data_IF_745880090915
#
_entry.id   IF_745880090915
#
_cell.length_a   1.000
_cell.length_b   1.000
_cell.length_c   1.000
_cell.angle_alpha   90.00
_cell.angle_beta   90.00
_cell.angle_gamma   90.00
#
_symmetry.space_group_name_H-M   'P 1'
#
loop_
_entity.id
_entity.type
_entity.pdbx_description
1 polymer ?
#
# COMPACT_ATOMS: atom_id res chain seq x y z
N UNK A 1 -38.78 -16.50 2.05
CA UNK A 1 -38.92 -16.49 1.02
C UNK A 1 -37.27 -16.22 0.90
N UNK A 2 -36.43 -17.37 0.40
CA UNK A 2 -35.39 -17.14 0.03
C UNK A 2 -34.51 -16.66 -0.73
N UNK A 3 -33.69 -15.38 -1.23
CA UNK A 3 -33.26 -14.79 -2.36
C UNK A 3 -31.93 -15.08 -2.09
N UNK A 4 -31.59 -15.72 -3.51
CA UNK A 4 -29.80 -16.04 -4.20
C UNK A 4 -29.59 -15.21 -4.45
N UNK A 5 -28.09 -14.95 -3.53
CA UNK A 5 -27.15 -13.77 -4.12
C UNK A 5 -26.52 -14.45 -5.12
N UNK A 6 -26.95 -14.41 -6.57
CA UNK A 6 -26.56 -14.09 -7.85
C UNK A 6 -24.60 -14.04 -7.91
N UNK A 7 -23.94 -15.46 -8.05
CA UNK A 7 -22.38 -15.32 -7.99
C UNK A 7 -21.90 -14.25 -9.11
N UNK A 8 -21.41 -12.93 -8.95
CA UNK A 8 -20.25 -12.04 -9.66
C UNK A 8 -19.39 -13.07 -10.27
N UNK A 9 -19.67 -13.54 -11.87
CA UNK A 9 -18.65 -14.09 -12.82
C UNK A 9 -18.45 -13.38 -13.65
N UNK A 10 -17.46 -12.41 -14.22
CA UNK A 10 -17.38 -11.53 -15.04
C UNK A 10 -17.53 -12.67 -16.39
N UNK A 11 -17.90 -11.74 -17.57
CA UNK A 11 -18.13 -12.44 -18.83
C UNK A 11 -16.89 -13.25 -19.01
N UNK A 12 -17.10 -14.62 -20.11
CA UNK A 12 -15.88 -15.21 -20.60
C UNK A 12 -15.20 -14.83 -21.32
N UNK A 13 -15.69 -13.64 -22.30
CA UNK A 13 -14.73 -13.00 -23.28
C UNK A 13 -13.73 -11.79 -23.09
N UNK A 14 -13.59 -11.84 -21.29
CA UNK A 14 -12.16 -11.29 -20.79
C UNK A 14 -11.17 -11.90 -20.81
N UNK A 15 -10.91 -13.45 -19.75
CA UNK A 15 -10.42 -14.33 -20.36
C UNK A 15 -9.22 -14.43 -21.27
N UNK A 16 -10.21 -15.17 -22.13
CA UNK A 16 -9.65 -15.12 -23.60
C UNK A 16 -8.89 -14.53 -24.24
N UNK A 17 -8.90 -12.89 -24.15
CA UNK A 17 -7.99 -12.40 -24.94
C UNK A 17 -6.44 -11.79 -24.35
N UNK A 18 -6.91 -12.30 -22.45
CA UNK A 18 -4.99 -12.36 -21.97
C UNK A 18 -4.66 -13.26 -21.97
N UNK A 19 -5.36 -14.93 -22.50
CA UNK A 19 -5.11 -15.98 -22.45
C UNK A 19 -3.96 -15.77 -23.50
N UNK A 20 -4.34 -15.37 -24.99
CA UNK A 20 -4.36 -15.11 -26.47
C UNK A 20 -2.97 -14.17 -26.44
N UNK A 21 -3.29 -13.42 -25.98
CA UNK A 21 -1.83 -13.00 -25.75
C UNK A 21 -0.66 -13.23 -25.49
N UNK A 22 -1.29 -13.74 -23.99
CA UNK A 22 0.26 -14.60 -23.45
C UNK A 22 0.63 -15.82 -24.22
N UNK A 23 0.30 -16.30 -24.62
CA UNK A 23 0.23 -17.84 -25.58
C UNK A 23 1.01 -17.12 -26.76
N UNK A 24 0.74 -15.68 -27.65
CA UNK A 24 1.46 -15.38 -28.56
C UNK A 24 2.71 -14.74 -28.09
N UNK A 25 3.00 -14.40 -27.33
CA UNK A 25 4.54 -13.92 -26.69
C UNK A 25 5.42 -15.05 -26.49
N UNK A 26 4.64 -16.41 -26.32
CA UNK A 26 5.52 -17.82 -25.78
C UNK A 26 5.99 -18.09 -27.33
N UNK A 27 4.69 -17.95 -28.84
CA UNK A 27 4.99 -18.21 -29.62
C UNK A 27 6.13 -17.25 -30.90
N UNK A 28 6.18 -16.21 -30.27
CA UNK A 28 6.78 -14.79 -31.27
C UNK A 28 8.45 -15.54 -30.83
N UNK A 29 8.80 -16.49 -30.61
CA UNK A 29 10.95 -16.47 -30.50
C UNK A 29 11.55 -17.40 -31.15
N UNK A 30 10.18 -18.51 -32.27
CA UNK A 30 10.95 -18.87 -32.85
C UNK A 30 10.95 -18.94 -34.67
N UNK A 31 11.62 -18.65 -35.26
CA UNK A 31 11.80 -18.50 -36.82
C UNK A 31 11.92 -17.38 -37.21
N UNK A 32 12.89 -17.28 -38.17
CA UNK A 32 13.90 -18.31 -38.85
C UNK A 32 15.62 -17.22 -39.24
N UNK A 33 16.46 -18.57 -39.66
CA UNK A 33 16.99 -18.72 -40.44
C UNK A 33 17.99 -20.34 -40.43
N UNK A 34 17.28 -21.17 -41.56
CA UNK A 34 17.98 -23.00 -41.50
C UNK A 34 19.25 -22.58 -42.36
N UNK A 35 19.87 -23.36 -41.78
CA UNK A 35 21.07 -24.17 -42.21
C UNK A 35 21.58 -25.48 -41.29
N UNK A 36 21.66 -26.84 -41.89
CA UNK A 36 22.45 -27.72 -41.83
C UNK A 36 23.35 -28.37 -40.34
N UNK A 37 22.93 -29.17 -39.62
CA UNK A 37 23.86 -30.64 -39.47
C UNK A 37 25.14 -29.70 -38.55
N UNK A 38 24.82 -30.76 -37.35
CA UNK A 38 25.44 -31.64 -36.63
C UNK A 38 25.52 -31.69 -35.12
N UNK A 39 25.24 -33.22 -34.67
CA UNK A 39 25.16 -33.62 -33.58
C UNK A 39 26.05 -33.28 -32.89
N UNK A 40 25.65 -32.75 -31.39
CA UNK A 40 26.49 -32.89 -30.01
C UNK A 40 25.42 -32.52 -28.77
N UNK A 41 25.73 -33.27 -27.87
CA UNK A 41 24.68 -33.54 -26.42
C UNK A 41 25.41 -32.53 -25.65
N UNK A 42 24.28 -32.09 -24.72
CA UNK A 42 24.79 -31.18 -24.01
C UNK A 42 23.63 -30.73 -23.01
N UNK A 43 23.48 -30.53 -21.62
CA UNK A 43 21.89 -30.50 -21.09
C UNK A 43 21.41 -28.87 -21.15
N UNK A 44 20.57 -28.23 -21.51
CA UNK A 44 20.00 -27.20 -21.16
C UNK A 44 19.17 -27.30 -20.13
N UNK A 45 19.82 -27.07 -18.78
CA UNK A 45 18.54 -26.19 -17.58
C UNK A 45 18.01 -25.09 -18.05
N UNK A 46 16.71 -25.22 -18.85
CA UNK A 46 15.53 -24.05 -18.52
C UNK A 46 14.92 -24.24 -16.92
N UNK A 47 15.49 -23.51 -15.86
CA UNK A 47 14.67 -24.07 -14.76
C UNK A 47 13.38 -22.85 -14.81
N UNK A 48 12.14 -23.55 -16.00
CA UNK A 48 10.70 -23.42 -15.63
C UNK A 48 10.51 -23.68 -13.89
N UNK A 49 10.76 -22.61 -12.97
CA UNK A 49 10.16 -23.33 -11.70
C UNK A 49 8.71 -22.71 -12.03
N UNK A 50 7.85 -24.01 -12.36
CA UNK A 50 6.57 -24.26 -11.72
C UNK A 50 6.71 -25.12 -10.77
N UNK A 51 6.08 -23.82 -9.16
CA UNK A 51 5.59 -24.74 -8.38
C UNK A 51 4.41 -25.10 -8.46
N UNK A 52 4.77 -26.36 -8.62
CA UNK A 52 2.84 -27.00 -8.95
C UNK A 52 1.84 -26.76 -7.53
N UNK A 53 1.16 -26.16 -7.79
CA UNK A 53 0.23 -25.21 -6.67
C UNK A 53 -0.70 -26.78 -6.00
N UNK A 54 0.02 -26.89 -4.33
CA UNK A 54 -0.80 -28.38 -3.91
C UNK A 54 -1.82 -28.22 -3.96
N UNK A 55 -2.82 -28.52 -4.39
CA UNK A 55 -4.20 -28.82 -3.82
C UNK A 55 -5.05 -28.50 -2.79
N UNK A 56 -3.70 -29.51 -2.00
CA UNK A 56 -4.43 -29.88 -0.91
C UNK A 56 -4.49 -28.55 -0.11
N UNK A 57 -3.33 -27.28 0.24
CA UNK A 57 -3.24 -26.47 0.48
C UNK A 57 -4.18 -25.36 0.44
N UNK A 58 -4.66 -24.36 1.27
CA UNK A 58 -5.01 -23.05 1.06
C UNK A 58 -4.50 -21.94 0.51
N UNK A 59 -4.74 -21.37 -0.25
CA UNK A 59 -4.55 -20.35 -1.14
C UNK A 59 -4.01 -19.00 -0.58
N UNK A 60 -3.47 -18.28 -0.11
CA UNK A 60 -3.20 -17.09 0.40
C UNK A 60 -2.40 -16.04 -0.66
N UNK A 61 -3.39 -15.03 -1.27
CA UNK A 61 -2.96 -14.00 -1.45
C UNK A 61 -1.92 -12.68 -0.84
N UNK A 62 -0.94 -12.37 -0.76
CA UNK A 62 -0.33 -11.05 -0.46
C UNK A 62 -0.37 -9.91 -0.98
N UNK A 63 -0.54 -9.01 -0.09
CA UNK A 63 0.02 -7.70 -0.72
C UNK A 63 0.36 -6.80 -0.19
N UNK A 64 0.73 -5.45 -0.12
CA UNK A 64 0.75 -4.42 0.64
C UNK A 64 0.66 -3.40 0.25
N UNK A 65 1.16 -1.85 1.32
CA UNK A 65 0.97 -0.73 0.80
C UNK A 65 2.41 -0.55 0.38
N UNK A 66 3.68 -0.93 0.77
CA UNK A 66 5.03 -0.41 0.31
C UNK A 66 5.38 -0.64 -1.01
N UNK A 67 5.37 -1.28 -1.25
CA UNK A 67 5.61 -2.54 -2.61
C UNK A 67 6.41 -3.50 -2.73
N UNK A 68 6.62 -4.60 -3.76
CA UNK A 68 6.67 -5.44 -3.77
C UNK A 68 8.45 -5.76 -3.12
N UNK A 69 9.14 -5.08 -3.50
CA UNK A 69 10.79 -4.91 -2.80
C UNK A 69 10.88 -4.60 -1.03
N UNK A 70 9.44 -4.30 -0.78
CA UNK A 70 9.35 -4.11 0.75
C UNK A 70 9.88 -5.07 1.72
N UNK A 71 10.67 -4.54 2.65
CA UNK A 71 10.94 -5.46 3.84
C UNK A 71 10.00 -6.38 4.49
N UNK A 72 8.93 -5.43 4.50
CA UNK A 72 7.83 -6.18 5.72
C UNK A 72 6.91 -6.88 4.97
N UNK A 73 7.03 -7.29 3.41
CA UNK A 73 6.31 -8.10 2.49
C UNK A 73 6.99 -8.97 2.55
N UNK A 74 8.25 -9.13 2.03
CA UNK A 74 9.30 -10.20 1.81
C UNK A 74 9.57 -11.21 3.13
N UNK A 75 9.67 -10.38 4.07
CA UNK A 75 9.56 -11.38 5.32
C UNK A 75 8.43 -12.09 5.81
N UNK A 76 7.26 -11.32 5.64
CA UNK A 76 6.24 -11.99 5.80
C UNK A 76 5.56 -13.41 4.29
N UNK A 77 5.77 -13.04 3.35
CA UNK A 77 5.92 -14.12 2.48
C UNK A 77 6.92 -15.27 2.74
N UNK A 78 8.37 -15.14 3.69
CA UNK A 78 9.15 -16.20 3.36
C UNK A 78 9.18 -16.92 4.99
N UNK A 79 7.94 -16.29 5.92
CA UNK A 79 7.56 -16.61 6.82
C UNK A 79 6.46 -17.66 6.56
N UNK A 80 5.41 -17.73 5.82
CA UNK A 80 4.33 -17.86 5.25
C UNK A 80 4.91 -19.14 3.84
N UNK A 81 5.76 -19.01 3.43
CA UNK A 81 6.56 -20.51 2.80
C UNK A 81 7.48 -21.37 3.76
N UNK A 82 7.94 -20.64 4.58
CA UNK A 82 8.45 -21.45 5.58
C UNK A 82 7.69 -22.36 6.31
N UNK A 83 6.09 -21.66 6.71
CA UNK A 83 5.92 -22.75 7.66
C UNK A 83 5.01 -23.87 6.41
N UNK A 84 4.86 -23.81 5.81
CA UNK A 84 4.88 -25.26 4.64
C UNK A 84 3.17 -25.06 4.02
N UNK A 85 2.21 -24.52 5.17
CA UNK A 85 0.88 -25.16 5.04
C UNK A 85 0.30 -24.45 3.67
N UNK A 86 0.42 -23.33 3.31
CA UNK A 86 0.41 -22.65 2.29
C UNK A 86 0.75 -22.40 0.89
N UNK A 87 -0.50 -22.40 -0.14
CA UNK A 87 0.04 -21.76 -1.16
C UNK A 87 0.18 -20.55 -1.77
N UNK A 88 0.96 -19.59 -1.25
CA UNK A 88 1.59 -17.77 -0.97
C UNK A 88 1.64 -17.57 -2.63
N UNK A 89 0.36 -17.27 -2.62
CA UNK A 89 1.02 -15.92 -4.23
C UNK A 89 0.66 -14.53 -3.38
N UNK A 90 1.43 -13.92 -4.42
CA UNK A 90 1.56 -12.07 -3.90
C UNK A 90 1.36 -11.18 -5.45
N UNK A 91 0.61 -10.42 -5.33
CA UNK A 91 0.67 -9.53 -5.73
C UNK A 91 0.36 -7.81 -5.60
N UNK A 92 1.71 -7.05 -5.60
CA UNK A 92 1.85 -6.14 -4.85
C UNK A 92 2.25 -4.79 -5.84
N UNK A 93 2.15 -3.59 -5.13
CA UNK A 93 2.79 -2.23 -6.19
C UNK A 93 4.44 -2.23 -6.56
N UNK A 94 4.39 -1.58 -7.58
CA UNK A 94 5.83 -1.98 -7.83
C UNK A 94 6.18 -0.88 -7.02
N UNK A 95 5.57 -0.08 -6.48
CA UNK A 95 6.50 1.49 -6.05
C UNK A 95 5.65 1.46 -4.61
N UNK A 96 5.83 2.23 -3.65
CA UNK A 96 5.86 2.90 -2.38
C UNK A 96 4.36 3.72 -3.23
N UNK A 97 3.06 3.01 -1.82
CA UNK A 97 1.20 3.57 -2.27
C UNK A 97 1.08 3.22 -0.70
N UNK A 98 1.88 3.44 0.18
CA UNK A 98 1.83 3.60 1.82
C UNK A 98 0.30 4.43 2.00
N UNK A 99 0.03 5.48 1.46
CA UNK A 99 -0.79 6.89 1.89
C UNK A 99 -1.35 6.60 0.50
N UNK A 100 -1.71 5.71 -0.59
CA UNK A 100 -2.92 5.95 -1.57
C UNK A 100 -3.97 6.38 -1.18
N UNK A 101 -4.52 5.85 0.03
CA UNK A 101 -5.50 5.46 0.29
C UNK A 101 -6.30 4.54 -0.31
N UNK A 102 -7.74 4.35 -1.00
CA UNK A 102 -8.74 3.68 -1.52
C UNK A 102 -9.09 3.60 -2.80
N UNK A 103 -7.53 3.98 -3.39
CA UNK A 103 -7.99 4.84 -4.42
C UNK A 103 -7.67 3.44 -6.05
N UNK A 104 -8.85 3.54 -6.72
CA UNK A 104 -8.60 2.32 -7.97
C UNK A 104 -8.28 2.99 -9.39
N UNK A 105 -7.06 2.72 -10.04
CA UNK A 105 -6.58 3.34 -11.50
C UNK A 105 -7.63 2.45 -12.76
N UNK A 106 -8.92 3.79 -12.85
CA UNK A 106 -9.68 3.48 -13.87
C UNK A 106 -9.09 4.72 -15.16
N UNK A 107 -9.57 3.59 -16.28
CA UNK A 107 -9.63 4.57 -17.49
C UNK A 107 -8.10 4.52 -17.68
N UNK A 108 -6.80 4.25 -17.19
CA UNK A 108 -5.75 4.29 -17.70
C UNK A 108 -5.07 2.65 -17.66
N UNK A 109 -3.79 2.50 -18.13
CA UNK A 109 -3.61 0.90 -18.14
C UNK A 109 -2.45 0.59 -17.40
N UNK A 110 -2.52 -0.65 -16.48
CA UNK A 110 -1.79 -0.90 -16.05
C UNK A 110 -0.54 -1.88 -16.32
N UNK A 111 0.44 -1.71 -16.11
CA UNK A 111 1.58 -2.53 -15.89
C UNK A 111 1.67 -3.46 -15.31
N UNK A 112 1.90 -4.96 -15.75
CA UNK A 112 2.37 -6.12 -14.38
C UNK A 112 3.67 -7.01 -15.04
N UNK A 113 4.48 -7.60 -13.98
CA UNK A 113 5.41 -8.17 -14.71
C UNK A 113 5.61 -8.84 -13.44
N UNK A 114 5.72 -10.21 -13.79
CA UNK A 114 6.45 -11.10 -12.68
C UNK A 114 7.40 -11.04 -11.71
N UNK A 115 7.93 -10.98 -10.01
CA UNK A 115 8.88 -10.56 -9.61
C UNK A 115 9.31 -12.21 -8.86
N UNK A 116 10.20 -12.20 -8.68
CA UNK A 116 11.02 -12.87 -7.58
C UNK A 116 11.06 -13.08 -6.30
N UNK A 117 10.12 -14.11 -6.28
CA UNK A 117 9.97 -14.18 -4.24
C UNK A 117 10.30 -15.82 -4.04
N UNK A 118 11.48 -16.31 -3.86
CA UNK A 118 11.23 -17.57 -3.26
C UNK A 118 10.25 -18.53 -2.78
N UNK A 119 9.88 -19.83 -3.69
CA UNK A 119 8.41 -20.66 -2.83
C UNK A 119 7.28 -19.68 -2.78
N UNK A 120 7.22 -18.17 -3.96
CA UNK A 120 5.86 -17.88 -3.72
C UNK A 120 5.75 -17.58 -5.59
N UNK A 121 4.65 -17.62 -5.88
CA UNK A 121 4.33 -16.61 -7.47
C UNK A 121 3.73 -15.24 -7.08
N UNK A 122 4.47 -14.80 -7.75
CA UNK A 122 4.81 -12.87 -7.62
C UNK A 122 4.42 -11.84 -8.66
N UNK A 123 3.62 -11.12 -8.42
CA UNK A 123 3.68 -10.14 -9.64
C UNK A 123 3.57 -8.81 -8.83
N UNK A 124 4.58 -7.97 -9.48
CA UNK A 124 4.68 -6.61 -9.30
C UNK A 124 3.30 -5.83 -10.11
N UNK A 125 3.00 -4.73 -9.96
CA UNK A 125 1.99 -3.55 -10.84
C UNK A 125 1.85 -2.49 -10.40
N UNK A 126 1.91 -1.79 -11.40
CA UNK A 126 2.04 -0.10 -11.47
C UNK A 126 1.13 0.50 -10.77
N UNK A 127 -0.10 -0.06 -10.12
CA UNK A 127 -1.22 0.13 -9.64
C UNK A 127 -1.19 0.42 -8.48
N UNK A 128 -2.35 0.55 -7.33
CA UNK A 128 -2.30 0.84 -5.88
C UNK A 128 -2.64 -0.73 -5.43
N UNK A 129 -2.46 -0.71 -4.06
CA UNK A 129 -2.69 -2.05 -3.28
C UNK A 129 -4.56 -2.64 -3.93
N UNK A 130 -5.47 -1.43 -3.96
CA UNK A 130 -6.55 -2.25 -4.31
C UNK A 130 -6.40 -2.61 -5.57
N UNK A 131 -6.01 -1.74 -6.61
CA UNK A 131 -5.60 -2.30 -8.02
C UNK A 131 -4.85 -3.87 -7.95
N UNK A 132 -3.78 -3.60 -7.08
CA UNK A 132 -3.27 -5.91 -7.18
C UNK A 132 -4.31 -6.76 -6.99
N UNK A 133 -5.17 -6.54 -5.55
CA UNK A 133 -6.35 -7.48 -5.09
C UNK A 133 -7.19 -7.80 -6.37
N UNK A 134 -7.64 -6.19 -6.44
CA UNK A 134 -8.79 -6.66 -7.64
C UNK A 134 -8.53 -7.73 -9.05
N UNK A 135 -7.11 -7.03 -9.41
CA UNK A 135 -6.54 -7.58 -10.55
C UNK A 135 -6.38 -9.47 -10.45
N UNK A 136 -5.42 -9.24 -9.35
CA UNK A 136 -5.24 -10.83 -8.49
C UNK A 136 -7.14 -11.82 -8.85
N UNK A 137 -8.11 -11.03 -8.16
CA UNK A 137 -9.42 -11.57 -7.71
C UNK A 137 -9.90 -11.86 -9.13
N UNK A 138 -9.51 -11.02 -10.47
CA UNK A 138 -10.21 -10.94 -11.53
C UNK A 138 -9.86 -12.48 -12.24
N UNK A 139 -8.97 -13.56 -12.43
CA UNK A 139 -8.56 -14.90 -12.82
C UNK A 139 -7.54 -14.35 -13.94
N UNK A 140 -7.17 -13.12 -14.10
CA UNK A 140 -6.26 -12.46 -15.13
C UNK A 140 -4.72 -13.22 -14.73
N UNK A 141 -4.35 -13.06 -13.42
CA UNK A 141 -3.00 -13.32 -13.19
C UNK A 141 -2.66 -14.50 -12.59
N UNK A 142 -3.44 -15.31 -12.26
CA UNK A 142 -3.42 -16.71 -11.32
C UNK A 142 -4.60 -17.54 -11.76
N UNK A 143 -4.21 -19.14 -11.46
CA UNK A 143 -4.86 -20.06 -11.81
C UNK A 143 -6.10 -20.36 -11.01
N UNK A 144 -5.93 -19.59 -9.79
CA UNK A 144 -6.69 -20.54 -8.72
C UNK A 144 -8.33 -19.47 -8.89
N UNK A 145 -9.58 -20.09 -8.25
CA UNK A 145 -10.91 -19.14 -8.43
C UNK A 145 -10.76 -18.24 -7.53
N UNK A 146 -10.38 -18.42 -6.28
CA UNK A 146 -10.29 -17.68 -5.40
C UNK A 146 -9.94 -17.87 -3.95
N UNK A 147 -9.05 -17.29 -3.42
CA UNK A 147 -7.89 -17.51 -2.14
C UNK A 147 -8.81 -17.42 -1.29
N UNK A 148 -8.63 -18.61 -0.17
CA UNK A 148 -8.90 -18.35 1.39
C UNK A 148 -8.97 -16.84 1.80
N UNK A 149 -7.98 -16.54 2.26
CA UNK A 149 -7.25 -15.44 2.41
C UNK A 149 -6.60 -14.35 2.18
N UNK A 150 -7.33 -13.30 2.12
CA UNK A 150 -5.79 -12.03 1.41
C UNK A 150 -5.36 -11.59 2.85
N UNK A 151 -3.99 -11.16 2.36
CA UNK A 151 -3.10 -10.54 3.70
C UNK A 151 -2.74 -9.60 3.23
N UNK A 152 -2.54 -7.85 3.65
CA UNK A 152 -2.00 -7.07 3.41
C UNK A 152 -1.19 -6.15 4.39
N UNK A 153 0.22 -6.37 3.88
CA UNK A 153 0.97 -6.20 5.27
C UNK A 153 2.38 -6.83 4.43
N UNK A 154 3.51 -6.93 5.46
CA UNK A 154 3.92 -5.77 6.73
C UNK A 154 4.05 -4.97 6.81
N UNK A 155 2.93 -3.41 6.86
CA UNK A 155 3.62 -2.15 6.38
C UNK A 155 4.19 -1.49 7.91
N UNK A 156 4.97 -0.71 7.11
CA UNK A 156 6.32 -0.14 8.02
C UNK A 156 5.08 1.48 8.37
N UNK A 157 5.01 1.52 9.80
CA UNK A 157 4.50 2.84 10.44
C UNK A 157 2.86 1.90 10.28
N UNK A 158 2.23 2.69 11.25
CA UNK A 158 0.99 2.28 12.19
C UNK A 158 -0.13 2.64 11.20
N UNK A 159 -1.41 2.15 10.92
CA UNK A 159 -2.58 2.15 10.26
C UNK A 159 -3.90 2.94 11.38
N UNK A 160 -3.59 2.92 12.74
CA UNK A 160 -3.92 2.98 13.80
C UNK A 160 -5.49 4.46 13.41
N UNK A 161 -6.51 4.77 13.74
CA UNK A 161 -7.36 5.60 13.73
C UNK A 161 -7.56 5.88 12.68
N UNK A 162 -7.73 7.08 11.98
CA UNK A 162 -8.38 7.89 11.00
C UNK A 162 -7.34 8.05 9.89
N UNK A 163 -6.06 7.19 10.29
CA UNK A 163 -4.70 6.87 9.46
C UNK A 163 -5.24 5.66 8.49
N UNK A 164 -6.63 4.81 8.67
CA UNK A 164 -6.96 3.62 7.83
C UNK A 164 -7.88 4.42 6.55
N UNK A 165 -7.76 5.67 6.64
CA UNK A 165 -8.21 6.09 5.11
C UNK A 165 -7.24 6.22 4.19
N UNK A 166 -6.06 6.37 4.67
CA UNK A 166 -4.71 7.18 3.72
C UNK A 166 -4.11 5.54 3.71
N UNK A 167 -4.39 4.77 4.41
CA UNK A 167 -3.54 3.46 4.38
C UNK A 167 -3.87 2.79 3.12
N UNK A 168 -2.82 2.56 2.62
CA UNK A 168 -2.55 1.32 1.10
C UNK A 168 -2.65 0.16 1.58
N UNK A 169 -2.14 -0.54 2.69
CA UNK A 169 -2.38 -1.61 3.03
C UNK A 169 -3.69 -2.00 3.86
N UNK A 170 -4.54 -1.08 4.69
CA UNK A 170 -6.06 -1.30 4.86
C UNK A 170 -6.94 -1.07 3.20
N UNK A 171 -6.27 -0.13 2.52
CA UNK A 171 -7.18 -0.18 1.25
C UNK A 171 -6.91 -1.99 0.60
N UNK A 172 -5.93 -2.26 0.60
CA UNK A 172 -6.31 -3.54 -0.32
C UNK A 172 -6.78 -5.12 0.40
N UNK A 173 -7.04 -5.17 2.21
CA UNK A 173 -7.17 -5.65 2.90
C UNK A 173 -9.21 -5.57 2.97
N UNK A 174 -9.29 -3.80 2.36
CA UNK A 174 -10.89 -3.43 2.09
C UNK A 174 -11.60 -3.81 0.48
N UNK A 175 -10.09 -3.74 -0.34
CA UNK A 175 -10.70 -4.50 -1.44
C UNK A 175 -11.22 -6.05 -1.48
N UNK A 176 -10.10 -6.79 -0.61
CA UNK A 176 -10.77 -8.05 -0.36
C UNK A 176 -11.94 -8.81 -0.14
N UNK A 177 -12.21 -7.75 0.80
CA UNK A 177 -13.58 -7.90 1.70
C UNK A 177 -14.70 -7.10 0.49
N UNK A 178 -14.41 -6.19 -0.24
CA UNK A 178 -15.38 -6.03 -0.88
C UNK A 178 -15.79 -7.41 -1.97
N UNK A 179 -14.58 -7.65 -2.61
CA UNK A 179 -15.01 -8.90 -3.06
C UNK A 179 -15.48 -10.12 -2.61
N UNK A 180 -15.38 -10.32 -1.27
CA UNK A 180 -16.08 -11.15 -0.59
C UNK A 180 -15.33 -12.26 0.00
N UNK A 181 -13.77 -11.74 -0.28
CA UNK A 181 -12.73 -12.82 0.52
C UNK A 181 -12.41 -11.94 1.63
N UNK A 182 -12.22 -13.13 2.55
CA UNK A 182 -11.70 -13.04 4.02
C UNK A 182 -10.23 -11.96 4.19
N UNK A 183 -10.62 -10.83 5.35
CA UNK A 183 -9.03 -10.72 4.85
C UNK A 183 -8.37 -9.97 5.95
N UNK A 184 -7.13 -9.87 6.12
CA UNK A 184 -6.29 -9.16 7.00
C UNK A 184 -5.33 -7.67 6.84
N UNK A 185 -5.23 -6.19 7.53
CA UNK A 185 -4.17 -5.67 7.35
C UNK A 185 -3.24 -5.94 8.43
N UNK A 186 -2.16 -5.94 8.29
CA UNK A 186 -0.73 -5.66 9.32
C UNK A 186 0.33 -4.66 9.07
N UNK A 187 0.67 -3.78 10.16
CA UNK A 187 0.96 -2.88 10.68
C UNK A 187 2.07 -3.19 11.56
N UNK A 188 3.60 -2.95 11.25
CA UNK A 188 4.40 -2.87 12.60
C UNK A 188 4.39 -1.29 12.77
N UNK A 189 3.80 -0.85 14.01
CA UNK A 189 4.44 0.71 14.38
C UNK A 189 6.08 1.29 14.34
N UNK A 190 6.67 0.84 13.29
CA UNK A 190 8.15 1.13 13.40
C UNK A 190 8.18 2.71 13.62
N UNK A 191 9.10 2.95 14.74
CA UNK A 191 9.55 4.27 14.16
C UNK A 191 10.99 4.11 14.18
N UNK A 192 11.30 5.31 13.74
CA UNK A 192 12.44 5.60 12.91
C UNK A 192 14.01 5.34 13.91
N UNK A 193 13.91 5.71 15.23
CA UNK A 193 14.76 5.74 16.04
C UNK A 193 14.83 4.74 16.92
N UNK A 194 13.60 3.74 16.96
CA UNK A 194 13.73 2.83 17.80
C UNK A 194 13.12 1.24 17.09
N UNK A 195 13.20 0.82 16.18
CA UNK A 195 12.97 0.02 15.53
C UNK A 195 13.95 -0.29 14.50
N UNK A 196 13.87 -2.06 14.05
CA UNK A 196 14.97 -2.22 13.38
C UNK A 196 14.47 -2.89 12.01
N UNK A 197 14.78 -3.32 11.21
CA UNK A 197 14.42 -4.06 10.00
C UNK A 197 13.97 -6.27 10.94
N UNK A 198 14.91 -6.21 11.75
CA UNK A 198 14.64 -7.24 12.34
C UNK A 198 12.96 -8.08 12.99
N UNK A 199 12.71 -6.48 13.28
CA UNK A 199 11.59 -6.79 13.82
C UNK A 199 10.25 -6.92 13.23
N UNK A 200 10.42 -6.53 11.64
CA UNK A 200 9.16 -7.65 10.81
C UNK A 200 9.31 -8.78 11.23
N UNK A 201 10.24 -9.52 11.54
CA UNK A 201 10.35 -11.01 11.30
C UNK A 201 9.75 -10.94 12.52
N UNK A 202 9.94 -10.50 13.72
CA UNK A 202 8.70 -10.86 15.34
C UNK A 202 7.86 -10.53 14.38
N UNK A 203 7.38 -9.39 14.05
CA UNK A 203 5.53 -9.21 14.17
C UNK A 203 5.14 -10.92 13.15
N UNK A 204 6.33 -10.57 12.01
CA UNK A 204 5.68 -11.94 11.63
C UNK A 204 5.23 -13.57 12.44
N UNK A 205 6.15 -13.71 13.11
CA UNK A 205 5.96 -14.57 14.16
C UNK A 205 4.94 -14.62 15.19
N UNK A 206 4.83 -13.31 15.58
CA UNK A 206 3.64 -12.71 16.58
C UNK A 206 2.24 -13.02 15.36
N UNK A 207 2.16 -12.76 14.21
CA UNK A 207 0.56 -12.77 13.54
C UNK A 207 0.96 -14.26 13.51
N UNK A 208 1.11 -15.31 13.01
CA UNK A 208 1.46 -16.80 12.28
C UNK A 208 0.28 -17.42 13.45
N UNK A 209 -0.05 -17.35 14.47
CA UNK A 209 -0.63 -18.07 15.27
C UNK A 209 -2.62 -17.31 14.85
N UNK A 210 -2.29 -16.00 14.33
CA UNK A 210 -3.87 -15.49 14.27
C UNK A 210 -4.15 -15.68 12.41
N UNK A 211 -3.19 -15.56 11.81
CA UNK A 211 -3.00 -16.23 10.20
C UNK A 211 -3.89 -17.97 10.42
N UNK A 212 -3.09 -18.90 11.23
CA UNK A 212 -3.79 -19.90 10.98
C UNK A 212 -4.86 -20.11 11.40
N UNK A 213 -5.34 -19.30 12.84
CA UNK A 213 -6.56 -19.69 13.25
C UNK A 213 -7.70 -19.19 12.04
N UNK A 214 -7.02 -17.82 11.45
CA UNK A 214 -8.36 -17.33 10.25
C UNK A 214 -8.53 -18.35 9.59
N UNK A 215 -7.56 -18.89 8.78
CA UNK A 215 -7.60 -20.09 7.70
C UNK A 215 -8.05 -20.95 8.39
N UNK A 216 -8.31 -21.47 9.38
CA UNK A 216 -9.09 -22.76 10.27
C UNK A 216 -10.52 -21.98 10.51
N UNK A 217 -10.97 -20.99 10.94
CA UNK A 217 -12.02 -20.51 10.83
C UNK A 217 -12.86 -19.99 9.99
N UNK A 218 -11.94 -19.83 9.12
CA UNK A 218 -12.65 -19.70 7.59
C UNK A 218 -13.11 -21.03 6.94
N UNK A 219 -12.37 -21.98 7.21
CA UNK A 219 -12.82 -23.35 6.96
C UNK A 219 -13.92 -23.77 7.40
N UNK A 220 -13.96 -23.34 8.51
CA UNK A 220 -15.41 -23.69 9.48
C UNK A 220 -16.55 -22.89 9.64
N UNK A 221 -16.24 -21.98 8.85
CA UNK A 221 -17.22 -21.01 8.70
C UNK A 221 -17.76 -20.03 9.95
N UNK A 222 -16.60 -20.05 10.60
CA UNK A 222 -17.21 -19.17 11.91
C UNK A 222 -15.80 -18.27 11.87
N UNK A 223 -15.58 -17.66 11.21
CA UNK A 223 -14.70 -16.19 10.95
C UNK A 223 -15.45 -15.67 10.84
N UNK A 224 -14.89 -13.77 11.66
CA UNK A 224 -16.20 -13.07 11.36
C UNK A 224 -16.08 -12.06 10.09
N UNK A 225 -18.24 -12.44 10.06
CA UNK A 225 -18.22 -11.79 8.77
C UNK A 225 -18.42 -10.19 8.52
N UNK A 226 -18.34 -9.79 7.59
CA UNK A 226 -18.83 -8.52 6.62
C UNK A 226 -18.01 -7.34 7.44
N UNK A 227 -16.35 -7.93 7.99
CA UNK A 227 -15.00 -7.41 8.19
C UNK A 227 -13.71 -7.29 7.94
N UNK A 228 -12.89 -6.69 8.11
CA UNK A 228 -11.36 -7.12 7.70
C UNK A 228 -11.27 -7.04 8.73
N UNK A 229 -9.52 -7.75 9.58
CA UNK A 229 -9.50 -7.30 10.76
C UNK A 229 -8.11 -6.77 10.32
N UNK A 230 -7.56 -5.46 10.99
CA UNK A 230 -6.61 -4.33 10.79
C UNK A 230 -5.83 -4.82 12.15
N UNK A 231 -4.56 -4.86 11.99
CA UNK A 231 -3.46 -5.84 12.96
C UNK A 231 -2.62 -4.81 13.20
N UNK A 232 -2.59 -4.15 14.26
CA UNK A 232 -1.22 -3.47 14.37
C UNK A 232 -0.25 -3.70 15.42
N UNK A 233 0.86 -3.96 15.00
CA UNK A 233 1.91 -4.65 15.64
C UNK A 233 2.46 -3.79 16.81
N UNK A 234 3.23 -3.89 18.30
CA UNK A 234 3.39 -2.73 18.65
C UNK A 234 5.06 -2.28 18.36
N UNK A 235 6.19 -1.46 18.65
CA UNK A 235 7.39 -1.24 18.27
C UNK A 235 8.07 -2.16 18.85
N UNK A 236 8.10 -2.87 19.49
CA UNK A 236 8.89 -3.82 19.75
C UNK A 236 7.44 -4.73 20.16
N UNK A 237 7.85 -5.69 19.05
CA UNK A 237 7.10 -7.26 18.82
C UNK A 237 7.06 -8.56 19.46
N UNK A 238 8.87 -8.19 19.95
CA UNK A 238 9.18 -9.65 20.72
C UNK A 238 8.51 -9.67 22.41
N UNK A 239 8.43 -8.11 22.65
CA UNK A 239 7.65 -7.90 24.27
C UNK A 239 6.23 -7.46 24.19
N UNK A 240 5.34 -7.89 23.22
CA UNK A 240 4.22 -7.81 23.40
C UNK A 240 3.47 -8.20 24.21
N UNK A 241 2.45 -7.76 25.02
CA UNK A 241 2.01 -8.06 26.29
C UNK A 241 0.23 -8.76 25.67
N UNK A 242 0.53 -9.68 24.62
CA UNK A 242 -0.68 -10.35 23.73
C UNK A 242 -1.66 -9.57 23.07
N UNK A 243 -2.59 -9.91 22.70
CA UNK A 243 -3.59 -9.40 21.92
C UNK A 243 -4.56 -8.92 22.31
N UNK A 244 -4.90 -7.30 21.72
CA UNK A 244 -6.74 -7.04 22.49
C UNK A 244 -7.28 -6.61 21.14
N UNK A 245 -8.63 -7.16 21.12
CA UNK A 245 -9.75 -6.60 20.84
C UNK A 245 -9.81 -5.11 21.29
N UNK A 246 -9.98 -4.12 19.85
CA UNK A 246 -9.90 -2.99 20.00
C UNK A 246 -10.80 -2.13 18.97
N UNK A 247 -11.53 -0.93 19.03
CA UNK A 247 -12.23 0.24 18.35
C UNK A 247 -11.51 0.80 17.47
N UNK A 248 -11.54 1.35 16.46
CA UNK A 248 -11.26 2.36 15.92
C UNK A 248 -11.08 3.35 16.50
N UNK A 249 -9.77 4.06 16.53
CA UNK A 249 -9.75 5.95 17.28
C UNK A 249 -10.30 6.78 16.30
N UNK A 250 -10.28 7.72 16.83
CA UNK A 250 -10.52 9.25 16.35
C UNK A 250 -9.01 9.61 16.12
N UNK A 251 -7.77 8.77 15.93
CA UNK A 251 -6.62 9.23 16.36
C UNK A 251 -6.46 10.03 14.52
N UNK A 252 -5.91 11.26 14.88
CA UNK A 252 -5.05 11.60 13.23
C UNK A 252 -3.95 11.89 13.56
N UNK A 253 -2.76 12.04 12.26
CA UNK A 253 -2.17 13.23 12.53
C UNK A 253 -2.67 14.06 11.66
N UNK A 254 -2.17 15.19 12.06
CA UNK A 254 -2.15 16.68 11.01
C UNK A 254 -1.87 16.81 10.20
N UNK A 255 -2.36 17.43 8.73
CA UNK A 255 -1.56 17.72 7.69
C UNK A 255 -1.01 18.79 7.72
N UNK A 256 0.15 18.64 8.04
CA UNK A 256 1.08 20.09 7.63
C UNK A 256 1.43 20.56 6.26
N UNK A 257 1.24 21.75 5.74
CA UNK A 257 2.20 21.89 4.37
C UNK A 257 3.17 22.79 4.36
N UNK A 258 4.47 22.49 3.93
CA UNK A 258 5.54 23.19 3.27
C UNK A 258 5.60 23.60 2.01
N UNK A 259 6.10 25.13 2.37
CA UNK A 259 6.20 25.95 0.93
C UNK A 259 7.74 25.33 0.52
N UNK A 260 8.14 24.42 -0.27
CA UNK A 260 8.93 24.24 -1.61
C UNK A 260 9.69 24.95 -2.32
N UNK A 261 10.94 25.70 -2.03
CA UNK A 261 11.79 26.92 -3.13
C UNK A 261 11.62 25.92 -4.47
N UNK A 262 11.32 26.42 -5.88
CA UNK A 262 11.80 26.12 -6.90
C UNK A 262 13.29 25.68 -7.48
N UNK A 263 14.14 26.33 -6.65
CA UNK A 263 15.28 25.71 -7.12
C UNK A 263 15.95 24.56 -6.37
N UNK A 264 15.05 24.08 -5.47
CA UNK A 264 15.14 22.55 -4.74
C UNK A 264 14.49 21.38 -5.27
N UNK A 265 13.56 21.49 -6.70
CA UNK A 265 12.81 20.32 -7.53
C UNK A 265 14.18 19.60 -8.11
N UNK A 266 14.39 18.37 -7.70
CA UNK A 266 15.13 17.58 -9.14
C UNK A 266 13.77 17.07 -10.02
N UNK A 267 13.46 18.09 -10.98
CA UNK A 267 12.59 17.19 -11.66
C UNK A 267 12.60 15.30 -11.62
N UNK A 268 11.70 14.83 -10.89
CA UNK A 268 11.16 14.02 -11.32
C UNK A 268 11.23 12.89 -12.32
N UNK A 269 12.57 13.18 -12.93
CA UNK A 269 12.67 12.22 -14.61
C UNK A 269 14.31 11.35 -14.06
N UNK A 270 14.04 10.18 -14.13
CA UNK A 270 15.27 9.78 -13.92
C UNK A 270 15.95 9.66 -15.31
N UNK A 271 16.88 9.70 -15.26
CA UNK A 271 17.96 9.70 -16.02
C UNK A 271 19.29 9.07 -15.53
N UNK A 272 20.08 7.99 -15.63
CA UNK A 272 21.23 7.55 -15.80
C UNK A 272 22.19 8.55 -16.00
N UNK A 273 23.70 8.19 -15.43
CA UNK A 273 25.00 8.60 -15.98
C UNK A 273 25.51 9.89 -16.21
N UNK A 274 25.60 10.54 -14.80
CA UNK A 274 27.37 11.03 -14.75
C UNK A 274 27.07 11.93 -13.31
N UNK A 275 27.74 11.60 -12.42
CA UNK A 275 28.70 12.66 -11.25
C UNK A 275 29.96 12.32 -11.55
N UNK A 276 30.24 13.69 -11.45
CA UNK A 276 31.37 14.21 -11.43
C UNK A 276 32.05 15.92 -12.14
N UNK A 277 30.52 16.75 -11.56
CA UNK A 277 31.01 18.36 -11.56
C UNK A 277 30.64 19.33 -10.90
N UNK A 278 30.01 18.66 -9.61
CA UNK A 278 28.23 19.95 -8.97
C UNK A 278 29.50 20.15 -7.70
N UNK A 279 30.27 19.24 -7.09
CA UNK A 279 30.98 19.45 -5.54
C UNK A 279 31.97 20.98 -6.19
N UNK A 280 32.42 20.66 -6.99
CA UNK A 280 33.73 21.58 -7.03
C UNK A 280 33.75 23.44 -7.00
N UNK A 281 32.62 23.49 -7.42
CA UNK A 281 31.72 24.69 -7.55
C UNK A 281 31.36 25.21 -6.16
N UNK A 282 30.76 24.51 -5.25
CA UNK A 282 30.02 24.74 -3.92
C UNK A 282 30.90 25.11 -3.21
N UNK A 283 32.54 24.76 -3.30
CA UNK A 283 33.61 25.95 -2.49
C UNK A 283 34.11 27.24 -2.66
N UNK A 284 33.80 27.48 -3.68
CA UNK A 284 34.52 28.72 -4.44
C UNK A 284 33.34 29.93 -4.26
N UNK A 285 32.26 29.46 -3.91
CA UNK A 285 31.23 30.73 -3.26
C UNK A 285 31.27 30.99 -1.82
N UNK A 286 31.99 30.48 -1.17
CA UNK A 286 31.70 30.64 0.28
C UNK A 286 32.68 31.56 0.89
N UNK A 287 33.98 31.86 0.07
CA UNK A 287 34.83 33.54 0.53
C UNK A 287 34.02 34.56 -0.05
N UNK A 288 33.38 34.41 -0.92
CA UNK A 288 32.65 35.89 -1.50
C UNK A 288 31.52 36.95 -0.20
N UNK A 289 31.19 35.84 -0.05
CA UNK A 289 30.04 36.17 0.99
C UNK A 289 30.55 36.99 2.49
N UNK A 290 31.51 37.06 2.85
CA UNK A 290 31.78 37.59 4.00
C UNK A 290 32.44 38.75 4.52
N UNK A 291 32.13 39.37 3.79
CA UNK A 291 32.47 41.21 3.60
C UNK A 291 31.14 41.89 3.79
N UNK A 292 30.29 41.12 3.36
CA UNK A 292 29.09 42.47 3.08
C UNK A 292 27.82 42.92 4.28
N UNK A 293 27.77 42.82 5.69
CA UNK A 293 27.06 43.36 6.51
C UNK A 293 27.04 42.97 7.74
N UNK A 294 27.99 43.70 8.29
CA UNK A 294 27.92 43.97 9.83
C UNK A 294 27.00 45.45 9.74
N UNK A 295 25.79 45.33 10.16
CA UNK A 295 25.32 46.34 11.03
C UNK A 295 23.87 46.15 11.09
N UNK A 296 23.15 45.88 12.08
CA UNK A 296 22.24 46.86 12.81
C UNK A 296 20.93 45.76 13.58
N UNK A 297 21.13 45.82 15.25
CA UNK A 297 20.04 44.95 16.16
C UNK A 297 18.37 45.29 16.00
N UNK A 298 17.72 44.38 16.14
CA UNK A 298 16.29 44.49 16.48
C UNK A 298 15.19 44.92 16.20
N UNK A 299 14.42 44.13 15.41
CA UNK A 299 12.96 43.47 15.90
C UNK A 299 12.75 42.34 14.83
N UNK A 300 12.43 41.42 15.81
CA UNK A 300 11.76 40.47 14.02
C UNK A 300 10.61 39.60 14.40
N UNK A 301 9.56 40.32 13.80
CA UNK A 301 8.72 40.26 13.17
C UNK A 301 8.83 40.33 11.81
N UNK A 302 9.12 38.87 10.97
CA UNK A 302 9.46 38.81 9.75
C UNK A 302 7.85 38.19 9.02
N UNK A 303 7.16 39.51 8.64
CA UNK A 303 6.96 39.21 7.12
C UNK A 303 7.55 38.62 6.17
N UNK A 304 7.00 37.65 5.57
CA UNK A 304 7.86 36.74 4.42
C UNK A 304 7.92 38.18 3.20
N UNK A 305 8.59 38.91 3.00
CA UNK A 305 8.87 39.41 1.64
C UNK A 305 9.26 38.59 0.23
N UNK A 306 8.39 38.56 -0.55
CA UNK A 306 8.55 37.89 -1.54
C UNK A 306 9.13 38.66 -2.79
N UNK A 307 10.57 38.54 -2.58
CA UNK A 307 11.46 39.36 -4.19
C UNK A 307 11.16 38.61 -5.26
N UNK A 308 10.65 38.77 -6.33
CA UNK A 308 10.96 38.19 -7.68
C UNK A 308 11.88 38.83 -8.74
N UNK A 309 12.64 38.22 -8.82
CA UNK A 309 13.71 38.75 -9.98
C UNK A 309 13.39 38.06 -11.18
N UNK A 310 12.80 38.92 -11.55
CA UNK A 310 12.20 38.47 -13.28
C UNK A 310 13.82 38.44 -14.42
N UNK A 311 13.71 37.73 -15.07
CA UNK A 311 14.53 37.32 -16.11
C UNK A 311 13.55 38.25 -17.35
N UNK A 312 14.39 38.87 -18.20
CA UNK A 312 14.07 39.48 -19.35
C UNK A 312 14.27 38.64 -20.48
N UNK A 313 13.38 38.48 -21.21
CA UNK A 313 13.41 37.24 -22.58
C UNK A 313 12.17 37.46 -22.85
N UNK A 314 11.68 38.22 -23.79
CA UNK A 314 10.41 38.28 -25.01
C UNK A 314 8.98 37.82 -24.52
N UNK A 315 8.22 38.86 -25.04
CA UNK A 315 6.59 38.57 -25.00
C UNK A 315 6.08 37.83 -25.65
N UNK A 316 5.99 36.15 -25.09
CA UNK A 316 4.40 35.87 -25.95
C UNK A 316 3.87 36.28 -24.41
N UNK A 317 2.35 36.44 -25.34
CA UNK A 317 1.20 36.86 -24.25
C UNK A 317 0.25 35.63 -23.58
N UNK A 318 1.35 34.43 -23.02
CA UNK A 318 0.97 33.75 -22.10
C UNK A 318 1.41 34.04 -20.78
N UNK A 319 0.04 33.53 -19.70
CA UNK A 319 -0.24 34.15 -18.46
C UNK A 319 0.96 33.65 -17.93
N UNK A 320 1.77 34.50 -17.55
CA UNK A 320 2.81 34.25 -16.41
C UNK A 320 2.28 33.39 -15.37
N UNK A 321 2.93 31.62 -15.44
CA UNK A 321 1.85 31.36 -14.64
C UNK A 321 2.47 30.74 -13.56
N UNK A 322 2.48 31.49 -12.47
CA UNK A 322 3.33 31.86 -11.13
C UNK A 322 3.18 29.82 -10.24
N UNK A 323 3.67 29.56 -10.74
CA UNK A 323 3.98 28.06 -9.67
C UNK A 323 4.47 28.13 -8.74
N UNK A 324 3.65 27.52 -7.31
CA UNK A 324 3.95 27.10 -6.08
C UNK A 324 4.24 26.03 -5.75
N UNK A 325 5.41 25.53 -4.79
CA UNK A 325 5.31 24.18 -4.87
C UNK A 325 5.27 23.73 -3.14
N UNK A 326 4.44 22.92 -2.82
CA UNK A 326 4.66 22.54 -1.32
C UNK A 326 4.67 20.98 -1.04
N UNK A 327 4.75 20.57 0.02
CA UNK A 327 5.05 19.73 0.29
C UNK A 327 4.20 18.81 1.61
N UNK A 328 3.33 17.99 1.48
CA UNK A 328 2.62 17.95 2.67
C UNK A 328 3.27 16.80 3.57
N UNK A 329 3.55 17.18 4.75
CA UNK A 329 3.93 16.40 6.24
C UNK A 329 2.80 16.06 7.17
N UNK A 330 3.33 14.95 7.90
CA UNK A 330 2.26 14.40 8.84
C UNK A 330 2.95 14.95 9.86
N UNK A 331 2.18 15.46 11.22
CA UNK A 331 2.30 15.57 12.03
C UNK A 331 2.01 14.86 13.61
N UNK A 332 2.81 14.35 14.13
CA UNK A 332 2.01 13.19 15.51
C UNK A 332 1.56 14.43 16.34
N UNK A 333 0.43 14.10 16.85
CA UNK A 333 0.23 15.06 17.90
C UNK A 333 -0.51 14.28 18.88
N UNK A 334 -0.20 14.33 20.29
CA UNK A 334 -0.32 13.44 21.81
C UNK A 334 -1.86 13.79 22.04
N UNK A 335 -2.21 13.01 21.87
CA UNK A 335 -3.61 12.58 22.31
C UNK A 335 -4.62 12.23 23.95
N UNK A 336 -5.05 13.08 24.35
CA UNK A 336 -5.19 13.01 25.72
C UNK A 336 -6.47 11.40 25.76
N UNK A 337 -6.82 10.90 24.79
CA UNK A 337 -8.19 9.66 25.18
C UNK A 337 -7.85 9.19 26.28
N UNK A 338 -8.17 8.77 27.48
CA UNK A 338 -8.56 7.93 28.58
C UNK A 338 -8.97 5.99 27.95
N UNK A 339 -9.57 6.21 26.77
CA UNK A 339 -10.15 4.95 26.93
C UNK A 339 -9.24 3.77 26.30
N UNK A 340 -8.71 2.39 27.00
CA UNK A 340 -8.22 1.48 26.68
C UNK A 340 -8.39 0.63 26.00
N UNK A 341 -9.86 0.72 25.30
CA UNK A 341 -10.26 -0.42 23.86
C UNK A 341 -9.94 0.38 22.97
N UNK A 342 -9.06 1.89 22.55
CA UNK A 342 -8.50 1.91 21.50
C UNK A 342 -7.29 1.52 20.70
N UNK A 343 -7.44 1.33 19.68
CA UNK A 343 -6.19 0.70 18.67
C UNK A 343 -4.88 1.47 18.86
N UNK A 344 -4.95 2.96 18.84
CA UNK A 344 -3.36 3.44 19.38
C UNK A 344 -2.65 3.29 20.64
N UNK A 345 -4.12 2.98 22.18
CA UNK A 345 -3.73 2.82 23.67
C UNK A 345 -3.22 1.65 23.68
N UNK A 346 -3.95 0.80 22.89
CA UNK A 346 -4.00 -0.70 22.91
C UNK A 346 -1.89 -0.75 22.52
N UNK A 347 -1.89 -0.17 21.28
CA UNK A 347 -0.71 -0.43 20.58
C UNK A 347 0.73 0.25 21.66
N UNK A 348 0.07 1.57 22.41
CA UNK A 348 0.69 2.17 23.46
C UNK A 348 1.39 1.71 24.40
N UNK A 349 0.14 0.82 25.32
CA UNK A 349 0.36 -0.28 25.81
C UNK A 349 1.44 -1.66 25.45
N UNK A 350 1.89 -1.56 24.39
CA UNK A 350 2.49 -2.96 24.14
C UNK A 350 1.78 -4.34 23.85
N UNK A 351 0.51 -4.12 23.51
CA UNK A 351 -0.34 -4.87 23.02
C UNK A 351 -0.57 -4.65 21.22
N UNK A 352 -0.71 -6.03 20.93
CA UNK A 352 -1.03 -6.35 19.50
C UNK A 352 -2.39 -5.62 19.73
N UNK A 353 -2.68 -4.65 18.78
CA UNK A 353 -4.45 -4.42 18.24
C UNK A 353 -4.99 -4.73 17.48
N UNK A 354 -6.51 -5.86 17.73
CA UNK A 354 -6.96 -6.53 16.57
C UNK A 354 -8.44 -5.55 16.48
N UNK A 355 -8.16 -4.90 15.21
CA UNK A 355 -9.39 -3.83 14.88
C UNK A 355 -10.26 -4.40 13.76
N UNK A 356 -11.91 -4.66 14.12
CA UNK A 356 -12.36 -5.20 12.96
C UNK A 356 -12.94 -4.28 12.24
N UNK A 357 -12.37 -4.00 11.07
CA UNK A 357 -13.33 -2.46 10.01
C UNK A 357 -14.45 -3.18 9.12
N UNK A 358 -15.33 -2.43 9.28
CA UNK A 358 -16.80 -3.00 8.50
C UNK A 358 -16.59 -1.83 7.25
N UNK A 359 -17.41 -2.43 5.93
CA UNK A 359 -17.92 -1.88 5.15
C UNK A 359 -19.41 -0.83 5.83
N UNK A 360 -19.46 0.23 5.49
CA UNK A 360 -20.83 0.64 6.04
C UNK A 360 -21.44 0.44 5.04
N UNK A 361 -22.42 -0.30 5.28
CA UNK A 361 -23.71 -1.22 5.03
C UNK A 361 -24.70 -0.87 5.57
N UNK A 362 -24.80 -0.80 6.95
CA UNK A 362 -25.81 -0.20 8.01
C UNK A 362 -25.30 1.43 7.99
N UNK A 363 -26.64 2.40 7.39
CA UNK A 363 -26.54 3.59 8.00
C UNK A 363 -26.83 3.06 9.18
N UNK A 364 -26.18 4.06 10.56
CA UNK A 364 -27.22 3.72 12.24
C UNK A 364 -28.05 4.64 11.35
N UNK A 365 -29.03 3.44 12.60
CA UNK A 365 -30.64 4.20 12.25
C UNK A 365 -31.19 5.68 12.52
N UNK A 366 -30.35 6.04 13.60
CA UNK A 366 -29.76 7.84 13.90
C UNK A 366 -29.37 8.34 12.69
N UNK A 367 -28.61 8.36 12.42
CA UNK A 367 -28.51 9.18 10.78
C UNK A 367 -28.98 9.19 10.18
N UNK A 368 -29.68 8.48 9.79
CA UNK A 368 -31.04 7.99 8.21
C UNK A 368 -32.15 8.87 9.13
N UNK A 369 -32.23 8.77 10.39
CA UNK A 369 -33.09 9.35 11.13
C UNK A 369 -32.88 10.97 11.23
N UNK A 370 -32.16 11.79 11.68
CA UNK A 370 -31.82 12.97 11.95
C UNK A 370 -31.45 13.55 10.44
N UNK A 371 -31.17 13.01 9.46
CA UNK A 371 -31.01 13.50 7.97
C UNK A 371 -32.67 13.49 7.33
N UNK A 372 -33.45 12.87 7.56
CA UNK A 372 -34.81 12.84 6.96
C UNK A 372 -35.36 13.34 7.53
N UNK A 373 -35.17 13.70 8.92
CA UNK A 373 -36.35 14.89 9.74
C UNK A 373 -35.86 16.72 9.28
N UNK A 374 -34.43 16.88 8.77
CA UNK A 374 -33.38 17.57 8.66
C UNK A 374 -33.98 17.70 6.82
N UNK A 375 -34.06 16.60 6.30
CA UNK A 375 -34.53 17.38 4.93
C UNK A 375 -36.21 17.77 4.99
N UNK A 376 -36.87 16.40 6.15
CA UNK A 376 -38.60 17.46 6.17
C UNK A 376 -38.56 19.02 6.51
N UNK A 377 -37.52 19.07 7.50
CA UNK A 377 -38.00 20.42 7.51
C UNK A 377 -37.59 21.72 6.69
N UNK A 378 -36.32 21.55 5.79
CA UNK A 378 -35.54 22.23 4.87
C UNK A 378 -36.42 22.31 3.86
N UNK A 379 -37.69 21.27 3.50
CA UNK A 379 -38.73 21.40 2.60
C UNK A 379 -40.53 21.67 2.91
N UNK A 380 -40.30 21.84 3.76
CA UNK A 380 -41.91 22.56 4.53
C UNK A 380 -41.78 23.63 4.63
N UNK A 381 -40.49 24.22 4.85
CA UNK A 381 -40.70 25.88 5.02
C UNK A 381 -41.30 26.53 5.99
N UNK A 382 -41.29 25.50 7.15
CA UNK A 382 -41.69 26.57 8.48
C UNK A 382 -40.35 27.50 8.90
N UNK A 383 -40.42 28.71 8.56
CA UNK A 383 -39.51 29.83 9.22
C UNK A 383 -41.21 30.45 9.68
#
# INVERSE_FOLDING_TARGET
MTTSVKKGCLPPGLVSNLQDVLASRKAGSNGEEQSKSEESEGPSSSVEANSEIDSSKPVVLVTNGDGIEAPGLTVLVEGLVRDGRFNVHVCAPQLDKSVSGHSVTLGETLAVSTAEIHGATAYEVSGTPADCVSLALSGALFSWSKPSLVISGINKGSSCGQHIFYSGAVAGAREALICGVPSLSISLNWKKDESRESDFKDAVDVCLPLIHAAIRDIEKDVFPRNCSLNIEVPTSPSTNKGFKITRCSLWRCVPSWQAVSSNRHPAGHFMSKQQSLGIQLAQLSRDASAAGAARRLQTQRKSVEIESVAVAGRPDVQRETVKKFFRLEFLEKEQEATDEELDFRALENGFVAVTPLCLPLHVESEMHGAASEWLAAAITGDE
#
